data_IF_505982547289
#
_entry.id   IF_505982547289
#
_cell.length_a   1.000
_cell.length_b   1.000
_cell.length_c   1.000
_cell.angle_alpha   90.00
_cell.angle_beta   90.00
_cell.angle_gamma   90.00
#
_symmetry.space_group_name_H-M   'P 1'
#
loop_
_entity.id
_entity.type
_entity.pdbx_description
1 polymer ?
#
# COMPACT_ATOMS: atom_id res chain seq x y z
N UNK A 1 -6.30 12.54 -19.10
CA UNK A 1 -6.23 13.60 -18.47
C UNK A 1 -4.63 14.06 -17.81
N UNK A 2 -3.67 14.40 -18.15
CA UNK A 2 -2.44 14.19 -18.11
C UNK A 2 -2.85 16.11 -16.71
N UNK A 3 -2.29 15.66 -15.72
CA UNK A 3 -2.32 16.90 -14.85
C UNK A 3 -0.55 17.33 -14.75
N UNK A 4 -0.39 18.47 -14.95
CA UNK A 4 0.38 19.06 -14.87
C UNK A 4 1.16 19.17 -13.59
N UNK A 5 2.42 18.21 -13.12
CA UNK A 5 2.86 18.05 -12.01
C UNK A 5 4.24 18.41 -11.46
N UNK A 6 4.15 20.33 -11.06
CA UNK A 6 5.66 20.53 -11.03
C UNK A 6 5.32 21.21 -9.52
N UNK A 7 4.54 20.96 -8.56
CA UNK A 7 4.42 21.60 -7.25
C UNK A 7 5.05 20.46 -6.32
N UNK A 8 4.91 19.27 -6.30
CA UNK A 8 5.40 18.00 -5.43
C UNK A 8 6.04 17.04 -6.02
N UNK A 9 7.87 17.53 -6.59
CA UNK A 9 8.18 16.15 -7.02
C UNK A 9 8.71 15.07 -5.70
N UNK A 10 8.52 14.98 -4.27
CA UNK A 10 8.77 14.24 -3.59
C UNK A 10 8.12 13.71 -3.30
N UNK A 11 6.85 13.89 -3.26
CA UNK A 11 5.23 13.42 -2.25
C UNK A 11 4.53 13.69 -2.93
N UNK A 12 3.10 12.39 -2.65
CA UNK A 12 2.06 12.68 -2.73
C UNK A 12 0.98 11.83 -2.09
N UNK A 13 -0.39 12.88 -1.58
CA UNK A 13 -1.15 11.98 -0.91
C UNK A 13 -2.45 11.71 -1.38
N UNK A 14 -3.34 10.64 -1.83
CA UNK A 14 -4.24 9.99 -2.81
C UNK A 14 -5.39 9.64 -1.84
N UNK A 15 -6.09 11.30 -1.69
CA UNK A 15 -7.28 10.59 -1.02
C UNK A 15 -8.21 9.97 -1.44
N UNK A 16 -9.04 9.13 -0.46
CA UNK A 16 -10.26 8.23 -1.10
C UNK A 16 -11.58 8.58 -0.56
N UNK A 17 -11.21 8.88 0.50
CA UNK A 17 -12.60 9.28 1.43
C UNK A 17 -12.37 10.97 2.28
N UNK A 18 -13.64 11.32 2.16
CA UNK A 18 -13.85 12.58 3.40
C UNK A 18 -14.02 12.12 4.45
N UNK A 19 -13.35 12.56 5.66
CA UNK A 19 -13.89 12.56 7.65
C UNK A 19 -12.88 11.11 7.29
N UNK A 20 -13.80 10.32 8.76
CA UNK A 20 -12.98 9.13 9.33
C UNK A 20 -13.93 7.38 9.22
N UNK A 21 -13.35 6.59 8.30
CA UNK A 21 -13.77 5.82 8.37
C UNK A 21 -14.30 4.64 9.57
N UNK A 22 -15.13 3.91 9.65
CA UNK A 22 -15.94 3.70 10.72
C UNK A 22 -16.84 4.23 11.60
N UNK A 23 -16.31 5.63 11.03
CA UNK A 23 -17.21 6.93 12.04
C UNK A 23 -18.49 7.73 10.83
N UNK A 24 -18.09 9.05 10.49
CA UNK A 24 -18.98 9.56 9.12
C UNK A 24 -18.03 9.96 8.24
N UNK A 25 -17.63 9.41 7.25
CA UNK A 25 -17.33 9.87 5.34
C UNK A 25 -18.14 9.72 4.20
N UNK A 26 -17.42 10.13 3.78
CA UNK A 26 -18.17 10.05 1.94
C UNK A 26 -17.41 10.34 0.96
N UNK A 27 -17.23 9.32 0.23
CA UNK A 27 -16.38 8.98 -1.02
C UNK A 27 -15.82 10.42 -1.52
N UNK A 28 -15.05 10.73 -2.19
CA UNK A 28 -14.56 11.50 -3.47
C UNK A 28 -15.57 11.41 -4.47
N UNK A 29 -16.31 13.26 -4.68
CA UNK A 29 -17.04 13.28 -5.83
C UNK A 29 -16.00 13.50 -7.26
N UNK A 30 -16.99 13.16 -8.54
CA UNK A 30 -16.20 13.23 -9.70
C UNK A 30 -15.41 14.29 -9.68
N UNK A 31 -15.94 15.69 -9.48
CA UNK A 31 -15.05 16.62 -9.19
C UNK A 31 -13.69 17.14 -8.26
N UNK A 32 -13.84 16.23 -7.47
CA UNK A 32 -12.50 16.20 -6.49
C UNK A 32 -11.34 15.61 -7.19
N UNK A 33 -10.66 16.72 -6.69
CA UNK A 33 -9.08 15.63 -6.89
C UNK A 33 -8.71 15.44 -5.67
N UNK A 34 -8.39 13.83 -6.81
CA UNK A 34 -7.95 12.57 -5.52
C UNK A 34 -6.57 12.82 -5.13
N UNK A 35 -5.74 13.75 -5.43
CA UNK A 35 -4.15 14.66 -5.13
C UNK A 35 -4.79 16.15 -4.94
N UNK A 36 -5.06 16.80 -4.13
CA UNK A 36 -5.09 18.04 -3.93
C UNK A 36 -4.50 18.16 -2.41
N UNK A 37 -3.09 18.65 -2.47
CA UNK A 37 -2.53 19.64 -1.44
C UNK A 37 -3.23 20.69 -0.63
N UNK A 38 -3.40 21.32 -1.62
CA UNK A 38 -4.46 22.63 -1.04
C UNK A 38 -5.64 21.96 0.27
N UNK A 39 -5.81 20.88 0.05
CA UNK A 39 -7.35 20.51 0.50
C UNK A 39 -6.87 20.56 2.50
N UNK A 40 -7.92 21.07 3.43
CA UNK A 40 -7.75 21.05 4.38
C UNK A 40 -8.89 20.27 5.25
N UNK A 41 -9.31 19.42 4.07
CA UNK A 41 -11.09 18.74 5.21
C UNK A 41 -10.19 17.24 5.73
N UNK A 42 -10.80 17.25 7.50
CA UNK A 42 -10.07 15.54 7.15
C UNK A 42 -10.13 14.17 6.06
N UNK A 43 -9.10 13.50 5.66
CA UNK A 43 -9.55 12.66 4.27
C UNK A 43 -7.96 11.48 5.03
N UNK A 44 -9.25 10.30 4.37
CA UNK A 44 -8.33 9.07 4.09
C UNK A 44 -8.02 8.76 3.20
N UNK A 45 -6.29 8.31 3.05
CA UNK A 45 -5.98 7.71 1.88
C UNK A 45 -4.57 7.53 1.95
N UNK A 46 -3.79 7.38 1.00
CA UNK A 46 -2.73 6.78 1.16
C UNK A 46 -1.80 7.79 0.40
N UNK A 47 -0.27 7.94 1.45
CA UNK A 47 1.22 9.19 0.87
C UNK A 47 1.81 7.72 0.33
N UNK A 48 2.63 8.57 -0.37
CA UNK A 48 4.11 8.34 -1.14
C UNK A 48 5.35 9.17 -0.94
N UNK A 49 5.67 9.10 -0.34
CA UNK A 49 7.12 10.13 -0.53
C UNK A 49 8.85 9.71 -0.90
N UNK A 50 9.38 10.22 -1.12
CA UNK A 50 10.68 9.69 -2.13
C UNK A 50 11.84 11.34 -2.09
N UNK A 51 13.05 10.75 -1.73
CA UNK A 51 14.31 11.50 -1.88
C UNK A 51 14.92 11.20 -3.56
N UNK A 52 14.24 10.50 -3.98
CA UNK A 52 14.36 10.35 -5.65
C UNK A 52 13.51 11.43 -6.23
N UNK A 53 13.52 12.16 -7.01
CA UNK A 53 12.63 12.84 -8.04
C UNK A 53 11.87 11.93 -8.24
N UNK A 54 10.33 12.60 -8.46
CA UNK A 54 9.73 11.90 -8.88
C UNK A 54 9.08 12.32 -10.38
N UNK A 55 9.51 11.34 -11.22
CA UNK A 55 9.10 12.49 -13.07
C UNK A 55 7.50 12.24 -12.38
N UNK A 56 6.80 11.12 -12.65
CA UNK A 56 5.48 11.34 -12.68
C UNK A 56 4.79 10.24 -11.62
N UNK A 57 3.19 11.25 -11.50
CA UNK A 57 2.67 10.65 -10.27
C UNK A 57 1.21 9.61 -11.11
N UNK A 58 0.93 8.80 -10.74
CA UNK A 58 0.14 7.62 -11.13
C UNK A 58 -1.16 7.14 -10.28
N UNK A 59 -2.28 7.36 -10.70
CA UNK A 59 -3.37 6.83 -9.92
C UNK A 59 -4.13 5.74 -10.69
N UNK A 60 -4.63 4.73 -9.61
CA UNK A 60 -5.27 3.48 -9.89
C UNK A 60 -6.94 3.41 -9.03
N UNK A 61 -7.92 3.85 -9.60
CA UNK A 61 -8.91 3.92 -8.47
C UNK A 61 -9.42 2.26 -8.54
N UNK A 62 -9.54 1.56 -6.94
CA UNK A 62 -9.76 0.28 -7.17
C UNK A 62 -11.30 -0.39 -6.63
N UNK A 63 -11.81 0.67 -6.31
CA UNK A 63 -13.38 0.87 -5.75
C UNK A 63 -13.12 0.11 -4.13
N UNK A 64 -14.32 -0.37 -3.80
CA UNK A 64 -14.63 -1.30 -2.86
C UNK A 64 -15.34 -2.05 -2.79
N UNK A 65 -15.63 -2.82 -1.78
CA UNK A 65 -16.25 -3.93 -1.21
C UNK A 65 -17.70 -3.35 -1.14
N UNK A 66 -18.74 -4.04 -1.66
CA UNK A 66 -20.27 -3.58 -1.71
C UNK A 66 -20.90 -4.19 -0.35
N UNK A 67 -19.99 -4.79 0.31
CA UNK A 67 -20.63 -5.60 1.64
C UNK A 67 -19.35 -4.68 2.62
N UNK A 68 -19.33 -4.77 3.97
CA UNK A 68 -18.56 -5.12 4.86
C UNK A 68 -18.71 -6.01 5.67
N UNK A 69 -17.65 -6.24 6.79
CA UNK A 69 -17.21 -7.47 7.84
C UNK A 69 -17.27 -6.64 9.06
N UNK A 70 -17.67 -7.49 9.70
CA UNK A 70 -17.15 -7.66 11.49
C UNK A 70 -16.11 -7.72 12.34
N UNK A 71 -15.32 -6.15 12.21
CA UNK A 71 -14.13 -6.19 12.91
C UNK A 71 -14.18 -6.59 13.99
N UNK A 72 -13.17 -7.04 14.52
CA UNK A 72 -12.96 -7.43 16.19
C UNK A 72 -12.20 -6.33 17.15
N UNK A 73 -12.78 -5.46 17.53
CA UNK A 73 -12.28 -4.09 18.26
C UNK A 73 -11.97 -4.54 20.00
N UNK A 74 -11.26 -3.96 21.05
CA UNK A 74 -11.28 -4.25 22.03
C UNK A 74 -12.18 -3.40 22.56
N UNK A 75 -13.21 -4.20 23.49
CA UNK A 75 -14.68 -3.28 24.04
C UNK A 75 -14.91 -3.88 24.82
N UNK A 76 -15.09 -3.25 26.02
CA UNK A 76 -15.64 -3.03 27.36
C UNK A 76 -15.41 -2.54 28.41
N UNK A 77 -15.82 -2.18 29.71
CA UNK A 77 -15.72 -1.34 30.60
C UNK A 77 -14.11 -1.88 31.31
N UNK A 78 -13.79 -2.76 31.36
CA UNK A 78 -12.73 -3.73 31.32
C UNK A 78 -11.69 -3.99 30.53
N UNK A 79 -11.72 -3.36 29.62
CA UNK A 79 -10.37 -3.34 28.22
C UNK A 79 -10.20 -4.75 28.16
N UNK A 80 -11.19 -6.20 28.33
CA UNK A 80 -10.66 -7.37 28.76
C UNK A 80 -11.92 -8.43 27.31
N UNK A 81 -12.86 -7.49 27.44
CA UNK A 81 -13.75 -8.22 26.31
C UNK A 81 -13.43 -7.57 24.80
N UNK A 82 -14.15 -8.64 24.12
CA UNK A 82 -13.70 -8.32 22.61
C UNK A 82 -15.02 -7.84 21.92
N UNK A 83 -15.07 -6.62 21.24
CA UNK A 83 -16.46 -5.87 20.53
C UNK A 83 -16.54 -6.51 19.33
N UNK A 84 -17.58 -7.10 18.44
CA UNK A 84 -17.52 -7.02 17.01
C UNK A 84 -17.92 -5.81 16.57
N UNK A 85 -17.64 -4.89 15.80
CA UNK A 85 -17.84 -3.57 14.97
C UNK A 85 -18.36 -4.22 13.92
N UNK A 86 -19.57 -3.80 13.29
CA UNK A 86 -19.71 -3.94 11.79
C UNK A 86 -18.86 -2.58 10.68
N UNK A 87 -17.87 -2.82 9.93
CA UNK A 87 -17.26 -1.94 9.27
C UNK A 87 -17.52 -2.06 7.91
N UNK A 88 -17.99 -0.95 7.14
CA UNK A 88 -18.40 -0.85 5.50
C UNK A 88 -17.04 -0.72 5.40
N UNK A 89 -16.90 -1.31 4.11
CA UNK A 89 -15.98 -1.23 3.16
C UNK A 89 -15.25 0.41 2.71
N UNK A 90 -14.70 0.82 2.88
CA UNK A 90 -14.25 1.93 2.58
C UNK A 90 -13.29 2.33 0.50
N UNK A 91 -13.47 2.64 -0.39
CA UNK A 91 -12.77 3.14 -1.51
C UNK A 91 -11.38 3.37 -1.09
N UNK A 92 -11.19 2.02 -2.30
CA UNK A 92 -9.07 1.80 -2.28
C UNK A 92 -8.25 2.73 -3.37
N UNK A 93 -7.16 2.59 -3.52
CA UNK A 93 -6.63 3.50 -4.55
C UNK A 93 -5.53 2.98 -4.60
N UNK A 94 -4.50 2.85 -5.75
CA UNK A 94 -2.82 2.28 -5.52
C UNK A 94 -2.59 4.18 -6.37
N UNK A 95 -1.32 4.23 -5.73
CA UNK A 95 -0.50 5.66 -5.59
C UNK A 95 0.96 5.34 -6.58
N UNK A 96 1.09 5.52 -7.66
CA UNK A 96 2.22 5.20 -8.25
C UNK A 96 3.33 6.66 -8.40
N UNK A 97 4.56 6.05 -8.37
CA UNK A 97 5.33 7.29 -8.87
C UNK A 97 6.67 6.32 -9.65
N UNK A 98 6.64 7.51 -10.54
CA UNK A 98 8.06 7.19 -12.09
C UNK A 98 9.25 7.97 -11.07
N UNK A 99 10.08 7.43 -10.77
CA UNK A 99 11.56 8.18 -10.67
C UNK A 99 12.28 7.70 -11.39
N UNK A 100 13.21 8.99 -11.05
CA UNK A 100 14.18 9.90 -12.56
C UNK A 100 15.19 8.28 -12.34
N UNK A 101 15.29 7.53 -11.47
CA UNK A 101 16.59 5.89 -11.12
C UNK A 101 15.85 5.44 -12.17
N UNK A 102 14.91 5.31 -12.66
CA UNK A 102 14.02 4.12 -13.41
C UNK A 102 12.89 3.58 -12.81
N UNK A 103 12.58 3.30 -11.65
CA UNK A 103 12.17 2.73 -11.05
C UNK A 103 10.48 3.22 -10.91
N UNK A 104 9.67 2.63 -11.06
CA UNK A 104 7.94 2.33 -10.64
C UNK A 104 7.84 2.07 -9.45
N UNK A 105 7.29 3.32 -7.88
CA UNK A 105 7.51 2.85 -6.87
C UNK A 105 6.12 3.06 -6.91
N UNK A 106 4.97 2.06 -6.15
CA UNK A 106 3.45 2.40 -5.80
C UNK A 106 3.22 1.54 -3.99
N UNK A 107 2.35 2.65 -3.88
CA UNK A 107 1.39 2.52 -2.45
C UNK A 107 0.09 2.10 -2.39
N UNK A 108 -0.68 0.76 -1.86
CA UNK A 108 -1.72 0.76 -1.92
C UNK A 108 -2.07 -0.02 -0.23
N UNK A 109 -3.56 0.62 0.17
CA UNK A 109 -4.01 -0.28 0.85
C UNK A 109 -5.47 -1.19 0.29
N UNK A 110 -5.62 -1.98 0.92
CA UNK A 110 -6.16 -3.18 -0.01
C UNK A 110 -7.74 -3.31 0.47
N UNK A 111 -8.98 -3.58 0.25
CA UNK A 111 -10.18 -4.14 1.36
C UNK A 111 -9.86 -5.18 2.44
N UNK A 112 -10.14 -5.10 2.82
CA UNK A 112 -9.88 -6.22 4.09
C UNK A 112 -11.14 -7.10 3.91
N UNK A 113 -12.09 -7.15 2.79
CA UNK A 113 -12.93 -8.73 1.93
C UNK A 113 -12.34 -8.93 1.47
N UNK A 114 -12.43 -10.39 2.00
CA UNK A 114 -11.54 -11.41 0.93
C UNK A 114 -12.52 -11.51 -0.07
N UNK A 115 -11.32 -11.87 -1.59
CA UNK A 115 -11.55 -12.15 -2.82
C UNK A 115 -11.73 -10.70 -3.64
N UNK A 116 -12.60 -9.99 -2.79
CA UNK A 116 -12.41 -8.29 -3.02
C UNK A 116 -10.83 -7.98 -3.22
N UNK A 117 -10.04 -7.74 -2.23
CA UNK A 117 -8.79 -7.62 -1.99
C UNK A 117 -7.74 -8.45 -3.07
N UNK A 118 -8.31 -9.60 -3.72
CA UNK A 118 -7.29 -10.81 -4.54
C UNK A 118 -7.43 -10.32 -5.99
N UNK A 119 -8.58 -9.63 -6.29
CA UNK A 119 -9.03 -8.97 -7.41
C UNK A 119 -8.32 -7.42 -7.63
N UNK A 120 -8.65 -6.74 -6.56
CA UNK A 120 -7.68 -5.56 -6.61
C UNK A 120 -6.53 -5.63 -6.50
N UNK A 121 -5.50 -6.56 -5.79
CA UNK A 121 -4.46 -7.23 -6.21
C UNK A 121 -3.66 -7.26 -7.41
N UNK A 122 -4.91 -8.29 -8.18
CA UNK A 122 -4.09 -8.70 -9.60
C UNK A 122 -4.56 -7.37 -10.09
N UNK A 123 -5.48 -6.33 -10.32
CA UNK A 123 -5.29 -5.39 -11.07
C UNK A 123 -3.78 -4.33 -11.01
N UNK A 124 -3.83 -4.00 -9.55
CA UNK A 124 -2.69 -3.06 -9.46
C UNK A 124 -1.25 -3.93 -10.24
N UNK A 125 -0.94 -5.04 -9.74
CA UNK A 125 0.18 -5.97 -10.58
C UNK A 125 0.12 -5.74 -12.31
N UNK A 126 -1.43 -5.97 -12.90
CA UNK A 126 -1.28 -5.92 -14.06
C UNK A 126 -0.45 -4.75 -14.73
N UNK A 127 -1.33 -3.22 -13.97
CA UNK A 127 -1.11 -2.12 -14.19
C UNK A 127 0.02 -1.72 -13.72
N UNK A 128 0.47 -1.92 -12.94
CA UNK A 128 2.13 -1.92 -12.64
C UNK A 128 2.77 -2.35 -13.81
N UNK A 129 2.76 -3.39 -14.34
CA UNK A 129 4.10 -4.21 -15.38
C UNK A 129 3.28 -3.86 -16.70
N UNK A 130 2.15 -3.04 -17.12
CA UNK A 130 1.92 -2.15 -18.10
C UNK A 130 2.56 -0.74 -17.82
N UNK A 131 2.51 0.10 -16.49
CA UNK A 131 2.82 1.19 -16.10
C UNK A 131 4.67 1.73 -16.37
N UNK A 132 5.03 0.32 -15.59
CA UNK A 132 6.69 0.21 -15.50
C UNK A 132 7.40 0.27 -17.13
N UNK A 133 8.16 1.27 -17.10
CA UNK A 133 9.26 1.48 -18.70
C UNK A 133 10.16 -0.03 -18.37
N UNK A 134 11.03 -0.51 -17.53
CA UNK A 134 11.40 -1.78 -17.03
C UNK A 134 11.05 -2.23 -15.85
N UNK A 135 10.42 -3.43 -15.97
CA UNK A 135 9.64 -4.82 -15.50
C UNK A 135 10.33 -4.89 -14.07
N UNK A 136 11.56 -4.57 -14.49
CA UNK A 136 13.08 -5.65 -13.50
C UNK A 136 13.02 -4.24 -11.86
N UNK A 137 12.20 -3.06 -12.54
CA UNK A 137 12.59 -2.17 -11.49
C UNK A 137 11.39 -1.40 -10.99
N UNK A 138 10.36 -2.61 -10.48
CA UNK A 138 9.02 -2.41 -9.64
C UNK A 138 8.26 -2.59 -8.76
N UNK A 139 8.43 -1.50 -7.60
CA UNK A 139 8.11 -2.39 -6.28
C UNK A 139 6.68 -1.41 -5.91
N UNK A 140 6.17 -2.86 -5.63
CA UNK A 140 4.50 -2.44 -4.65
C UNK A 140 4.75 -2.62 -3.48
N UNK A 141 3.83 -1.52 -2.20
CA UNK A 141 4.13 -1.55 -0.94
C UNK A 141 2.63 -1.19 -0.17
N UNK A 142 2.72 -1.74 1.04
CA UNK A 142 1.50 -1.61 1.25
C UNK A 142 0.67 -2.43 2.29
N UNK A 143 -0.45 -2.14 3.05
CA UNK A 143 -1.34 -2.78 3.50
C UNK A 143 -2.06 -3.85 2.75
N UNK A 144 -1.71 -5.27 2.20
CA UNK A 144 -2.67 -6.10 1.43
C UNK A 144 -3.82 -6.84 2.22
N UNK A 145 -4.00 -6.73 3.19
CA UNK A 145 -4.97 -7.29 3.76
C UNK A 145 -5.14 -9.19 3.47
N UNK A 146 -4.39 -9.35 2.94
CA UNK A 146 -4.34 -11.01 2.51
C UNK A 146 -3.40 -12.31 3.46
N UNK A 147 -4.32 -12.72 3.68
CA UNK A 147 -3.83 -13.78 4.65
C UNK A 147 -2.93 -14.52 3.94
N UNK A 148 -1.94 -16.09 4.68
CA UNK A 148 -1.52 -17.22 4.26
C UNK A 148 -0.48 -16.80 3.07
N UNK A 149 0.25 -15.33 3.39
CA UNK A 149 0.88 -15.33 2.13
C UNK A 149 0.63 -15.34 0.99
N UNK A 150 -0.39 -15.17 0.30
CA UNK A 150 -1.68 -15.37 -1.02
C UNK A 150 -0.88 -14.47 -1.73
N UNK A 151 -0.17 -12.96 -1.48
CA UNK A 151 0.77 -12.39 -2.70
C UNK A 151 1.24 -12.90 -3.27
N UNK A 152 2.47 -13.98 -3.05
CA UNK A 152 3.57 -14.39 -3.56
C UNK A 152 3.03 -15.87 -3.85
N UNK A 153 2.07 -16.46 -3.72
CA UNK A 153 1.49 -18.17 -3.65
C UNK A 153 0.83 -18.12 -5.07
N UNK A 154 0.58 -19.42 -5.48
CA UNK A 154 1.82 -20.19 -5.59
C UNK A 154 3.21 -20.26 -6.52
N UNK A 155 4.18 -20.69 -5.17
CA UNK A 155 5.00 -19.94 -5.48
C UNK A 155 6.16 -20.17 -6.96
N UNK A 156 5.51 -20.97 -7.65
CA UNK A 156 5.51 -21.70 -8.96
C UNK A 156 5.43 -20.62 -10.18
N UNK A 157 4.29 -20.37 -9.85
CA UNK A 157 3.54 -19.63 -10.99
C UNK A 157 3.31 -17.92 -10.66
N UNK A 158 3.67 -17.43 -9.30
CA UNK A 158 3.64 -16.00 -9.43
C UNK A 158 5.28 -15.21 -9.86
N UNK A 159 5.16 -14.05 -10.19
CA UNK A 159 6.63 -13.70 -10.64
C UNK A 159 7.10 -12.70 -9.78
N UNK A 160 6.18 -12.50 -9.10
CA UNK A 160 6.27 -11.67 -7.59
C UNK A 160 6.81 -11.89 -6.60
N UNK A 161 7.70 -11.15 -5.52
CA UNK A 161 8.67 -12.12 -4.71
C UNK A 161 8.62 -10.74 -2.86
N UNK A 162 8.26 -11.41 -1.85
CA UNK A 162 8.31 -10.38 -0.82
C UNK A 162 9.63 -10.01 -0.60
N UNK A 163 10.03 -8.71 -0.03
CA UNK A 163 11.64 -8.98 0.29
C UNK A 163 11.33 -8.33 1.91
N UNK A 164 10.35 -8.28 2.53
CA UNK A 164 10.75 -8.63 3.98
C UNK A 164 8.69 -9.52 4.34
N UNK A 165 9.72 -10.72 5.46
CA UNK A 165 9.15 -11.91 5.89
C UNK A 165 8.63 -11.50 6.83
N UNK A 166 8.23 -10.11 7.68
CA UNK A 166 8.02 -9.88 9.54
C UNK A 166 6.33 -9.62 9.05
N UNK A 167 5.97 -10.30 10.15
CA UNK A 167 4.48 -10.10 10.50
C UNK A 167 4.11 -9.39 11.06
N UNK A 168 3.08 -8.29 10.76
CA UNK A 168 2.88 -6.86 10.98
C UNK A 168 1.77 -6.86 11.69
N UNK A 169 0.87 -7.56 11.90
CA UNK A 169 -0.58 -7.53 12.56
C UNK A 169 -0.20 -8.08 13.52
N UNK A 170 -1.28 -8.48 14.87
CA UNK A 170 -1.17 -6.74 15.49
C UNK A 170 0.12 -6.44 16.12
N UNK A 171 0.35 -4.94 16.29
CA UNK A 171 1.86 -4.69 16.74
C UNK A 171 2.07 -4.98 18.03
N UNK A 172 1.25 -5.31 19.34
CA UNK A 172 1.62 -6.08 19.90
C UNK A 172 2.27 -7.55 20.37
N UNK A 173 1.17 -8.30 19.65
CA UNK A 173 2.03 -9.46 19.01
C UNK A 173 1.91 -10.15 17.74
N UNK A 174 2.44 -9.92 17.12
CA UNK A 174 2.76 -9.92 15.31
C UNK A 174 2.24 -11.19 15.17
N UNK A 175 1.48 -11.54 14.62
CA UNK A 175 1.14 -13.25 14.51
C UNK A 175 0.40 -12.97 12.82
N UNK A 176 0.10 -12.45 12.17
CA UNK A 176 -0.01 -12.09 10.88
C UNK A 176 0.73 -11.42 9.83
N UNK A 177 1.00 -11.40 8.93
CA UNK A 177 1.52 -10.64 7.70
C UNK A 177 0.46 -9.83 6.49
N UNK A 178 -0.10 -9.10 6.87
CA UNK A 178 -0.98 -7.91 6.14
C UNK A 178 0.02 -6.75 5.05
N UNK A 179 1.04 -6.40 5.78
CA UNK A 179 1.86 -5.28 4.85
C UNK A 179 2.80 -6.29 4.32
N UNK A 180 3.15 -5.64 3.02
CA UNK A 180 4.60 -6.69 2.03
C UNK A 180 5.26 -5.00 1.17
N UNK A 181 6.01 -5.72 0.85
CA UNK A 181 6.97 -4.60 0.14
C UNK A 181 7.23 -5.85 -1.16
N UNK A 182 6.51 -5.90 -2.26
CA UNK A 182 6.77 -6.71 -3.44
C UNK A 182 7.70 -6.11 -4.67
N UNK A 183 8.75 -6.97 -4.99
CA UNK A 183 9.04 -6.65 -6.40
C UNK A 183 8.68 -7.72 -7.59
N UNK A 184 9.69 -7.86 -8.60
CA UNK A 184 9.58 -8.94 -9.40
C UNK A 184 10.97 -9.66 -9.53
N UNK A 185 10.69 -11.13 -9.14
CA UNK A 185 12.06 -12.20 -9.40
C UNK A 185 13.12 -11.52 -9.85
N UNK A 186 13.06 -11.21 -11.44
CA UNK A 186 13.79 -10.86 -12.01
C UNK A 186 14.19 -9.39 -11.81
N UNK A 187 13.78 -8.91 -11.49
CA UNK A 187 14.71 -7.62 -10.27
C UNK A 187 15.66 -8.09 -9.27
N UNK A 188 16.34 -9.21 -8.41
CA UNK A 188 16.75 -9.91 -7.95
C UNK A 188 18.08 -9.70 -9.08
N UNK A 189 19.20 -9.31 -8.74
CA UNK A 189 20.24 -9.82 -9.32
C UNK A 189 21.17 -10.76 -8.67
N UNK A 190 20.86 -10.40 -7.24
CA UNK A 190 22.26 -11.16 -6.02
C UNK A 190 20.95 -11.20 -5.43
N UNK A 191 20.50 -12.39 -4.62
CA UNK A 191 19.67 -12.35 -3.20
C UNK A 191 19.60 -11.18 -2.23
N UNK A 192 17.97 -10.84 -2.49
CA UNK A 192 18.01 -9.93 -1.36
C UNK A 192 18.02 -9.63 -0.16
N UNK A 193 18.85 -8.55 0.27
CA UNK A 193 19.02 -8.99 1.25
C UNK A 193 18.08 -8.17 2.55
N UNK A 194 17.17 -8.97 2.88
CA UNK A 194 15.76 -8.77 3.55
C UNK A 194 16.11 -8.46 5.09
N UNK A 195 16.68 -7.29 5.84
CA UNK A 195 17.01 -7.06 7.08
C UNK A 195 15.48 -6.49 7.32
N UNK A 196 14.82 -7.84 8.25
CA UNK A 196 13.56 -7.15 9.47
C UNK A 196 14.28 -6.27 10.44
N UNK A 197 13.95 -4.98 10.33
CA UNK A 197 14.12 -3.99 10.80
C UNK A 197 13.39 -3.69 12.31
N UNK A 198 14.04 -4.25 13.39
CA UNK A 198 12.81 -4.16 14.78
C UNK A 198 12.78 -2.69 14.68
N UNK A 199 11.69 -2.21 14.29
CA UNK A 199 11.05 -0.98 15.11
C UNK A 199 10.57 -0.61 15.95
N UNK A 200 11.09 -0.14 16.99
CA UNK A 200 10.44 0.17 18.65
C UNK A 200 8.76 0.44 18.27
N UNK A 201 8.02 -0.23 18.66
CA UNK A 201 6.28 -0.13 18.94
C UNK A 201 6.24 1.48 19.30
N UNK A 202 5.77 2.06 18.09
CA UNK A 202 5.38 3.63 18.26
C UNK A 202 3.90 3.56 18.99
N UNK A 203 3.22 2.41 19.59
CA UNK A 203 1.95 2.98 20.16
C UNK A 203 1.03 3.64 19.51
N UNK A 204 1.46 4.05 18.29
CA UNK A 204 0.55 4.66 17.31
C UNK A 204 -0.61 3.77 16.32
N UNK A 205 0.02 3.04 16.24
CA UNK A 205 -0.69 1.80 14.86
C UNK A 205 -0.46 0.84 15.76
N UNK A 206 -1.77 -0.43 15.34
CA UNK A 206 -1.83 -1.86 15.77
C UNK A 206 -1.25 -2.64 14.38
N UNK A 207 -0.64 -1.71 13.47
CA UNK A 207 0.66 -2.45 12.63
C UNK A 207 2.07 -2.06 13.01
N UNK A 208 2.90 -3.09 12.78
CA UNK A 208 4.61 -2.48 12.60
C UNK A 208 4.70 -2.19 11.34
N UNK A 209 5.55 -1.59 11.10
CA UNK A 209 6.55 -1.32 10.00
C UNK A 209 6.91 -2.01 9.44
N UNK A 210 7.22 -2.11 8.06
CA UNK A 210 8.41 -3.38 7.24
C UNK A 210 9.05 -2.65 6.50
N UNK A 211 10.08 -2.53 6.63
CA UNK A 211 11.79 -1.80 6.40
C UNK A 211 12.34 -2.89 5.34
N UNK A 212 12.76 -2.34 3.90
CA UNK A 212 13.30 -3.70 2.96
C UNK A 212 14.87 -2.88 2.20
N UNK A 213 15.92 -3.69 2.68
CA UNK A 213 17.21 -2.40 1.83
C UNK A 213 17.09 -3.01 0.59
N UNK A 214 17.56 -2.51 -0.46
CA UNK A 214 17.45 -3.06 -2.03
C UNK A 214 19.33 -2.82 -2.30
N UNK A 215 19.79 -3.46 -2.97
CA UNK A 215 20.77 -2.80 -3.78
C UNK A 215 20.33 -2.22 -5.22
N UNK A 216 20.12 -1.17 -5.01
CA UNK A 216 19.86 -0.79 -6.81
C UNK A 216 21.50 -0.80 -7.57
N UNK A 217 21.14 -1.67 -8.64
CA UNK A 217 22.00 -1.49 -9.34
C UNK A 217 22.82 0.01 -9.89
N UNK A 218 23.46 0.04 -9.72
CA UNK A 218 24.28 1.49 -9.70
C UNK A 218 25.06 1.66 -11.02
N UNK A 219 23.80 1.17 -12.42
CA UNK A 219 24.05 1.41 -13.49
C UNK A 219 23.29 2.92 -13.91
N UNK A 220 24.55 3.84 -14.25
CA UNK A 220 24.64 5.63 -14.66
C UNK A 220 24.51 6.16 -13.44
N UNK A 221 25.63 6.18 -13.36
CA UNK A 221 26.91 7.43 -13.26
C UNK A 221 28.31 6.86 -14.16
N UNK A 222 27.76 7.88 -15.68
CA UNK A 222 29.26 8.35 -16.33
C UNK A 222 28.84 9.72 -16.20
#
# INVERSE_FOLDING_TARGET
MQLKLEEHPHYAFARTVIGTPGFKWRALRKNESIINPDDKEPSYGIGLISRVPVLRWHTLNLGRSLVGLPLAVPGGKDGKSIRLLYVKDEPRIALAAQLENGYTVAVTHLSFVPLVNLWQLFRVKRWLTKLAIDKSKIILMGDLNLLFNIPVRPKFLTRWVSLNPQKSYPSWKPAVKFDYILTKKSSLGTTPIAQSVAVERSGFSDHLPIVADMNIDAEFII
#
